data_IF_405623577458
#
_entry.id   IF_405623577458
#
_cell.length_a   1.000
_cell.length_b   1.000
_cell.length_c   1.000
_cell.angle_alpha   90.00
_cell.angle_beta   90.00
_cell.angle_gamma   90.00
#
_symmetry.space_group_name_H-M   'P 1'
#
loop_
_entity.id
_entity.type
_entity.pdbx_description
1 polymer ?
#
# COMPACT_ATOMS: atom_id res chain seq x y z
N UNK A 1 -3.59 -23.49 5.37
CA UNK A 1 -4.74 -22.31 5.04
C UNK A 1 -3.59 -21.72 3.94
N UNK A 2 -3.79 -21.37 2.56
CA UNK A 2 -3.11 -21.06 1.87
C UNK A 2 -1.97 -19.69 1.96
N UNK A 3 -0.65 -19.87 2.37
CA UNK A 3 -0.22 -19.11 1.82
C UNK A 3 0.56 -18.52 0.05
N UNK A 4 -0.98 -18.17 -0.16
CA UNK A 4 -0.67 -17.69 -1.55
C UNK A 4 0.46 -16.84 -1.76
N UNK A 5 1.44 -16.77 -2.27
CA UNK A 5 2.33 -15.57 -2.73
C UNK A 5 2.08 -14.42 -2.74
N UNK A 6 2.61 -13.70 -0.96
CA UNK A 6 2.54 -12.55 -0.49
C UNK A 6 3.43 -11.98 -1.59
N UNK A 7 3.03 -10.56 -2.40
CA UNK A 7 4.32 -10.29 -3.34
C UNK A 7 5.95 -9.62 -2.53
N UNK A 8 6.81 -9.62 -3.03
CA UNK A 8 8.17 -9.37 -2.57
C UNK A 8 7.86 -7.45 -1.89
N UNK A 9 7.17 -6.76 -2.61
CA UNK A 9 6.73 -5.49 -1.95
C UNK A 9 6.24 -5.75 -1.08
N UNK A 10 4.94 -6.22 -0.52
CA UNK A 10 4.14 -6.65 0.59
C UNK A 10 4.66 -6.96 1.59
N UNK A 11 5.85 -8.06 1.56
CA UNK A 11 7.20 -8.05 2.38
C UNK A 11 7.73 -7.24 3.27
N UNK A 12 7.97 -6.57 1.66
CA UNK A 12 9.36 -5.46 2.61
C UNK A 12 8.50 -4.39 2.98
N UNK A 13 7.48 -3.81 3.00
CA UNK A 13 6.35 -3.01 3.71
C UNK A 13 6.29 -3.64 4.93
N UNK A 14 5.82 -4.90 4.82
CA UNK A 14 5.35 -5.06 6.20
C UNK A 14 6.36 -5.03 7.02
N UNK A 15 7.51 -5.69 6.88
CA UNK A 15 8.76 -5.54 7.49
C UNK A 15 9.37 -3.77 8.05
N UNK A 16 9.20 -2.87 7.11
CA UNK A 16 9.29 -1.61 7.35
C UNK A 16 8.35 -1.33 8.38
N UNK A 17 7.61 -1.21 8.12
CA UNK A 17 6.15 -0.81 9.49
C UNK A 17 6.33 -1.38 10.72
N UNK A 18 6.56 -3.12 11.16
CA UNK A 18 7.13 -3.54 11.68
C UNK A 18 8.61 -3.18 12.63
N UNK A 19 9.36 -2.60 12.24
CA UNK A 19 10.46 -2.03 12.46
C UNK A 19 10.24 -0.70 12.99
N UNK A 20 9.19 -0.16 12.42
CA UNK A 20 9.06 1.47 12.77
C UNK A 20 8.08 1.46 14.07
N UNK A 21 7.61 0.38 14.16
CA UNK A 21 6.79 0.27 15.67
C UNK A 21 7.24 -0.15 16.91
N UNK A 22 8.69 -1.04 16.78
CA UNK A 22 9.97 -0.69 17.46
C UNK A 22 10.59 0.33 18.09
N UNK A 23 10.82 1.27 17.52
CA UNK A 23 11.25 2.81 17.26
C UNK A 23 10.68 3.56 18.18
N UNK A 24 11.57 4.00 19.15
CA UNK A 24 10.91 5.57 19.85
C UNK A 24 10.25 6.85 19.07
N UNK A 25 9.66 7.33 19.26
CA UNK A 25 10.01 9.13 18.71
C UNK A 25 10.59 9.90 20.07
N UNK A 26 11.34 9.31 21.26
CA UNK A 26 11.23 10.26 22.16
C UNK A 26 12.69 10.18 22.74
N UNK A 27 13.15 8.57 22.27
CA UNK A 27 14.62 8.09 23.10
C UNK A 27 15.77 8.70 22.45
N UNK A 28 15.71 9.20 21.17
CA UNK A 28 16.88 10.01 20.21
C UNK A 28 15.97 10.68 18.75
N UNK A 29 16.84 11.74 18.09
CA UNK A 29 16.51 12.03 16.91
C UNK A 29 16.82 11.42 16.02
N UNK A 30 17.89 10.39 16.25
CA UNK A 30 17.99 9.55 14.77
C UNK A 30 17.03 8.19 14.68
N UNK A 31 17.04 8.09 16.07
CA UNK A 31 15.26 6.77 16.59
C UNK A 31 13.97 7.12 15.63
N UNK A 32 13.78 8.74 15.71
CA UNK A 32 12.79 9.27 15.47
C UNK A 32 13.07 9.56 13.85
N UNK A 33 13.92 9.77 13.51
CA UNK A 33 14.34 10.02 12.11
C UNK A 33 13.96 8.97 11.29
N UNK A 34 14.55 7.49 12.25
CA UNK A 34 14.67 6.11 11.31
C UNK A 34 13.07 5.38 11.00
N UNK A 35 12.11 6.25 12.26
CA UNK A 35 10.77 5.80 12.57
C UNK A 35 10.05 6.13 11.48
N UNK A 36 10.33 8.05 11.20
CA UNK A 36 10.22 8.29 10.01
C UNK A 36 9.90 7.43 8.56
N UNK A 37 11.68 7.61 8.38
CA UNK A 37 11.78 6.53 6.83
C UNK A 37 11.43 5.67 6.99
N UNK A 38 11.62 5.02 8.11
CA UNK A 38 10.45 3.24 7.53
C UNK A 38 9.27 3.04 7.62
N UNK A 39 8.34 4.22 8.21
CA UNK A 39 6.93 4.48 7.99
C UNK A 39 7.21 4.94 6.32
N UNK A 40 7.49 6.19 5.62
CA UNK A 40 7.23 7.08 4.80
C UNK A 40 7.81 5.81 3.91
N UNK A 41 8.92 4.79 3.47
CA UNK A 41 9.17 3.73 2.65
C UNK A 41 7.98 2.39 3.11
N UNK A 42 7.42 2.17 3.89
CA UNK A 42 6.10 1.12 3.61
C UNK A 42 4.96 2.06 2.92
N UNK A 43 4.98 3.29 3.30
CA UNK A 43 3.94 3.51 2.73
C UNK A 43 3.68 4.20 1.40
N UNK A 44 5.38 4.13 0.26
CA UNK A 44 6.08 4.20 -0.84
C UNK A 44 5.53 3.39 -1.49
N UNK A 45 6.03 1.87 -0.98
CA UNK A 45 5.86 0.08 -1.28
C UNK A 45 4.14 0.44 -1.44
N UNK A 46 3.42 0.90 -0.66
CA UNK A 46 1.60 0.15 -0.81
C UNK A 46 1.09 1.04 -2.01
N UNK A 47 2.01 2.31 -2.09
CA UNK A 47 1.06 3.05 -3.26
C UNK A 47 1.78 2.47 -4.58
N UNK A 48 3.01 2.08 -4.34
CA UNK A 48 3.56 2.18 -5.72
C UNK A 48 3.25 0.13 -6.70
N UNK A 49 2.46 -0.49 -5.36
CA UNK A 49 1.90 -1.98 -5.55
C UNK A 49 0.75 -1.76 -5.26
N UNK A 50 -0.01 -1.65 -6.05
CA UNK A 50 -1.72 -0.95 -5.89
C UNK A 50 -2.42 -1.81 -7.15
N UNK A 51 -3.26 -2.41 -6.73
CA UNK A 51 -3.92 -3.71 -7.66
C UNK A 51 -5.62 -3.39 -7.60
N UNK A 52 -6.42 -3.42 -8.93
CA UNK A 52 -7.86 -2.64 -9.22
C UNK A 52 -8.45 -4.10 -9.14
N UNK A 53 -9.29 -4.65 -7.85
CA UNK A 53 -9.65 -5.64 -7.80
C UNK A 53 -11.18 -5.80 -7.84
N UNK A 54 -12.50 -6.70 -8.54
CA UNK A 54 -13.57 -6.67 -8.66
C UNK A 54 -14.28 -7.81 -7.77
N UNK A 55 -15.06 -7.03 -6.84
CA UNK A 55 -16.15 -8.15 -5.91
C UNK A 55 -16.97 -7.97 -6.27
N UNK A 56 -17.74 -8.51 -6.99
CA UNK A 56 -19.25 -8.61 -7.52
C UNK A 56 -19.42 -6.57 -8.19
N UNK A 57 -20.20 -6.53 -7.75
CA UNK A 57 -20.53 -4.85 -7.97
C UNK A 57 -19.23 -4.01 -7.54
N UNK A 58 -19.28 -4.03 -6.53
CA UNK A 58 -18.31 -3.07 -5.65
C UNK A 58 -16.41 -3.34 -6.33
N UNK A 59 -16.04 -2.46 -6.66
CA UNK A 59 -14.76 -2.11 -7.26
C UNK A 59 -13.76 -1.69 -5.84
N UNK A 60 -12.49 -1.76 -5.87
CA UNK A 60 -12.08 -1.83 -4.89
C UNK A 60 -10.17 -1.85 -5.10
N UNK A 61 -9.58 -1.45 -4.47
CA UNK A 61 -8.01 -1.11 -4.99
C UNK A 61 -7.72 -1.16 -3.44
N UNK A 62 -6.74 -2.48 -3.27
CA UNK A 62 -5.49 -3.56 -2.49
C UNK A 62 -4.58 -3.07 -3.03
N UNK A 63 -4.15 -2.51 -1.99
CA UNK A 63 -2.44 -2.42 -1.59
C UNK A 63 -1.88 -3.19 -1.68
N UNK A 64 -0.19 -2.89 -1.43
CA UNK A 64 0.65 -4.59 -1.15
C UNK A 64 0.60 -4.79 -0.22
N UNK A 65 -0.05 -4.27 1.10
CA UNK A 65 -0.23 -5.36 1.91
C UNK A 65 -1.98 -5.88 2.16
N UNK A 66 -2.62 -5.75 1.37
CA UNK A 66 -3.87 -6.62 0.73
C UNK A 66 -4.97 -5.06 1.49
N UNK A 67 -4.82 -4.07 2.19
CA UNK A 67 -5.91 -3.39 2.77
C UNK A 67 -6.45 -2.80 1.26
N UNK A 68 -7.66 -2.82 1.39
CA UNK A 68 -8.71 -3.14 0.33
C UNK A 68 -9.11 -1.11 0.71
N UNK A 69 -9.89 -0.57 -0.25
CA UNK A 69 -10.66 0.82 -0.29
C UNK A 69 -11.37 0.68 -1.39
N UNK A 70 -12.31 1.17 -1.49
CA UNK A 70 -13.21 1.83 -2.71
C UNK A 70 -12.83 2.99 -3.74
N UNK A 71 -12.91 2.70 -5.31
CA UNK A 71 -12.35 3.97 -5.92
C UNK A 71 -12.87 4.92 -5.24
N UNK A 72 -12.33 6.39 -5.63
CA UNK A 72 -12.67 7.66 -5.07
C UNK A 72 -13.42 8.34 -6.56
N UNK A 73 -14.18 8.79 -6.52
CA UNK A 73 -14.90 9.79 -7.81
C UNK A 73 -14.13 9.60 -8.69
N UNK A 74 -12.89 10.64 -8.43
CA UNK A 74 -11.86 10.67 -9.61
C UNK A 74 -11.28 9.71 -10.41
N UNK A 75 -11.02 8.47 -9.79
CA UNK A 75 -10.35 7.15 -10.11
C UNK A 75 -11.59 6.68 -10.87
N UNK A 76 -12.94 6.49 -10.53
CA UNK A 76 -13.87 6.02 -11.30
C UNK A 76 -14.20 6.86 -12.38
N UNK A 77 -14.01 8.07 -12.38
CA UNK A 77 -13.90 8.63 -13.64
C UNK A 77 -12.80 8.50 -14.54
N UNK A 78 -11.34 8.08 -14.14
CA UNK A 78 -10.05 8.10 -14.65
C UNK A 78 -10.61 6.23 -15.68
N UNK A 79 -10.92 5.41 -14.62
CA UNK A 79 -11.06 4.64 -15.32
C UNK A 79 -12.29 4.62 -16.35
N UNK A 80 -13.10 5.04 -16.64
CA UNK A 80 -14.44 5.34 -17.77
C UNK A 80 -13.36 5.65 -18.16
N UNK A 81 -13.05 6.46 -18.41
CA UNK A 81 -11.97 7.17 -19.54
C UNK A 81 -11.03 6.56 -20.15
N UNK A 82 -10.36 5.61 -19.35
CA UNK A 82 -9.35 4.51 -19.89
C UNK A 82 -10.01 3.00 -20.37
N UNK A 83 -11.26 3.32 -20.24
CA UNK A 83 -11.96 2.19 -20.94
C UNK A 83 -12.05 0.82 -19.91
N UNK A 84 -11.54 0.64 -18.45
CA UNK A 84 -11.30 -0.12 -17.73
C UNK A 84 -10.11 -0.75 -17.69
N UNK A 85 -8.92 -0.11 -18.32
CA UNK A 85 -7.68 0.03 -18.04
C UNK A 85 -6.95 0.44 -17.46
N UNK A 86 -6.70 -0.10 -15.88
CA UNK A 86 -5.67 0.93 -15.11
C UNK A 86 -5.00 -0.11 -14.33
N UNK A 87 -3.78 0.16 -14.91
CA UNK A 87 -2.33 0.09 -14.03
C UNK A 87 -2.06 1.47 -13.87
N UNK A 88 -2.78 1.43 -12.46
CA UNK A 88 -1.98 2.47 -11.77
C UNK A 88 -0.50 2.76 -11.04
N UNK A 89 0.35 1.91 -11.85
CA UNK A 89 1.72 2.60 -11.83
C UNK A 89 2.01 4.02 -11.19
N UNK A 90 2.58 4.24 -10.54
CA UNK A 90 2.50 5.23 -9.94
C UNK A 90 3.96 5.86 -10.64
#
# INVERSE_FOLDING_TARGET
>A
MSTENESYEARVASTCQNLSYRLSYDESPLESDLKHALKEAARALDSHSVRVERKGAHIEVVNARGKARQLTIRERLARRLLRGNMEIRP
#
